data_IF_874066825801
#
_entry.id   IF_874066825801
#
_cell.length_a   1.000
_cell.length_b   1.000
_cell.length_c   1.000
_cell.angle_alpha   90.00
_cell.angle_beta   90.00
_cell.angle_gamma   90.00
#
_symmetry.space_group_name_H-M   'P 1'
#
loop_
_entity.id
_entity.type
_entity.pdbx_description
1 polymer ?
#
# COMPACT_ATOMS: atom_id res chain seq x y z
N UNK A 1 -5.04 3.58 12.92
CA UNK A 1 -6.25 3.90 12.47
C UNK A 1 -6.85 4.93 13.47
N UNK A 2 -7.71 5.95 12.52
CA UNK A 2 -8.21 6.93 13.54
C UNK A 2 -9.53 6.97 13.15
N UNK A 3 -9.78 6.41 11.92
CA UNK A 3 -11.68 6.86 11.05
C UNK A 3 -12.59 5.46 12.02
N UNK A 4 -11.97 4.87 13.22
CA UNK A 4 -12.71 3.93 13.75
C UNK A 4 -13.53 3.02 12.48
N UNK A 5 -15.17 2.80 12.39
CA UNK A 5 -15.95 1.84 12.22
C UNK A 5 -16.11 2.34 10.59
N UNK A 6 -15.75 3.52 10.44
CA UNK A 6 -16.06 4.53 8.85
C UNK A 6 -15.29 4.42 7.89
N UNK A 7 -13.92 3.44 8.35
CA UNK A 7 -13.18 2.78 7.71
C UNK A 7 -13.38 1.68 7.13
N UNK A 8 -14.29 1.10 7.36
CA UNK A 8 -14.96 -0.13 7.17
C UNK A 8 -16.12 -0.04 6.09
N UNK A 9 -16.45 1.22 5.90
CA UNK A 9 -18.07 1.37 5.21
C UNK A 9 -17.59 1.92 4.19
N UNK A 10 -17.89 1.40 3.06
CA UNK A 10 -17.56 1.79 1.67
C UNK A 10 -18.54 3.17 1.09
N UNK A 11 -19.53 3.76 2.15
CA UNK A 11 -19.96 4.71 1.42
C UNK A 11 -18.75 6.20 2.52
N UNK A 12 -17.88 6.19 2.96
CA UNK A 12 -16.71 6.51 2.84
C UNK A 12 -15.45 6.76 1.92
N UNK A 13 -15.18 7.72 1.54
CA UNK A 13 -13.96 7.69 1.01
C UNK A 13 -12.79 6.95 1.12
N UNK A 14 -12.49 7.27 2.78
CA UNK A 14 -11.29 6.09 3.72
C UNK A 14 -11.09 4.81 3.00
N UNK A 15 -12.03 4.05 2.81
CA UNK A 15 -12.51 2.72 2.63
C UNK A 15 -11.66 2.54 1.46
N UNK A 16 -12.45 3.24 0.21
CA UNK A 16 -11.53 3.24 -1.15
C UNK A 16 -10.28 3.44 -1.01
N UNK A 17 -9.88 4.46 -0.43
CA UNK A 17 -8.38 5.09 -0.28
C UNK A 17 -7.82 3.69 0.36
N UNK A 18 -8.38 2.62 1.31
CA UNK A 18 -7.19 2.03 1.56
C UNK A 18 -7.20 0.94 1.37
N UNK A 19 -8.47 0.64 0.45
CA UNK A 19 -8.43 -0.73 -0.42
C UNK A 19 -7.77 -0.43 -1.64
N UNK A 20 -7.67 0.75 -2.53
CA UNK A 20 -6.87 1.28 -3.58
C UNK A 20 -5.01 1.22 -3.30
N UNK A 21 -5.07 1.94 -1.84
CA UNK A 21 -3.40 1.83 -1.93
C UNK A 21 -2.90 0.77 -1.82
N UNK A 22 -3.24 -0.69 -1.53
CA UNK A 22 -2.83 -1.56 -1.05
C UNK A 22 -2.24 -2.06 -2.71
N UNK A 23 -2.14 -1.24 -3.83
CA UNK A 23 -1.90 -1.77 -5.04
C UNK A 23 -0.62 -1.52 -4.98
N UNK A 24 -0.35 0.01 -4.60
CA UNK A 24 1.00 0.75 -4.83
C UNK A 24 2.29 -0.04 -3.92
N UNK A 25 1.87 -1.22 -3.32
CA UNK A 25 2.93 -2.35 -3.07
C UNK A 25 3.16 -3.58 -4.57
N UNK A 26 3.05 -3.50 -5.79
CA UNK A 26 2.97 -4.05 -6.44
C UNK A 26 3.30 -3.59 -7.99
N UNK A 27 2.41 -2.79 -8.26
CA UNK A 27 2.88 -1.88 -9.52
C UNK A 27 4.22 -1.29 -9.38
N UNK A 28 4.47 -1.33 -10.69
CA UNK A 28 5.72 -0.85 -10.89
C UNK A 28 7.35 -1.58 -10.12
N UNK A 29 6.99 -2.49 -9.55
CA UNK A 29 7.81 -3.80 -8.62
C UNK A 29 6.99 -3.66 -7.63
N UNK A 30 7.57 -5.13 -6.78
CA UNK A 30 7.01 -5.50 -5.69
C UNK A 30 8.02 -4.49 -4.70
N UNK A 31 7.23 -4.45 -3.23
CA UNK A 31 8.16 -3.92 -2.48
C UNK A 31 9.51 -5.04 -2.16
N UNK A 32 9.33 -5.90 -2.40
CA UNK A 32 10.86 -7.33 -2.23
C UNK A 32 11.64 -6.82 -3.37
N UNK A 33 11.35 -6.84 -4.51
CA UNK A 33 12.10 -6.58 -5.76
C UNK A 33 12.87 -4.85 -5.45
N UNK A 34 11.91 -4.28 -4.94
CA UNK A 34 12.45 -2.83 -4.88
C UNK A 34 14.01 -2.72 -3.91
N UNK A 35 13.28 -3.66 -2.60
CA UNK A 35 14.44 -4.00 -1.64
C UNK A 35 15.60 -4.91 -2.55
N UNK A 36 15.08 -6.11 -3.04
CA UNK A 36 16.26 -6.38 -3.36
C UNK A 36 17.08 -5.95 -4.47
N UNK A 37 17.01 -5.13 -5.31
CA UNK A 37 17.48 -3.76 -6.03
C UNK A 37 18.61 -2.88 -5.35
N UNK A 38 17.69 -2.62 -4.00
CA UNK A 38 18.88 -1.56 -3.07
C UNK A 38 19.70 -2.34 -2.60
N UNK A 39 19.40 -3.53 -2.37
CA UNK A 39 20.62 -4.82 -1.64
C UNK A 39 21.49 -4.92 -2.85
N UNK A 40 21.53 -4.97 -3.63
CA UNK A 40 21.93 -5.23 -5.32
C UNK A 40 23.17 -4.07 -5.35
N UNK A 41 22.70 -2.98 -4.75
CA UNK A 41 23.52 -1.60 -5.39
C UNK A 41 24.09 -0.95 -3.70
N UNK A 42 24.25 -1.95 -2.99
CA UNK A 42 25.47 -1.30 -1.46
C UNK A 42 26.27 -2.55 -1.58
N UNK A 43 26.27 -3.54 -2.19
CA UNK A 43 27.30 -4.50 -2.15
C UNK A 43 28.21 -4.58 -3.53
#
# INVERSE_FOLDING_TARGET
QLHGGYGYMMEYEIAHHYTGARVQRIYGGTSEIMKELISRAIV
#
